data_IF_919359036148
#
_entry.id   IF_919359036148
#
_cell.length_a   1.000
_cell.length_b   1.000
_cell.length_c   1.000
_cell.angle_alpha   90.00
_cell.angle_beta   90.00
_cell.angle_gamma   90.00
#
_symmetry.space_group_name_H-M   'P 1'
#
loop_
_entity.id
_entity.type
_entity.pdbx_description
1 polymer ?
#
# COMPACT_ATOMS: atom_id res chain seq x y z
N UNK A 1 21.29 0.92 20.92
CA UNK A 1 20.13 0.15 21.42
C UNK A 1 20.57 -1.14 22.02
N UNK A 2 19.82 -1.75 22.63
CA UNK A 2 20.15 -2.92 22.58
C UNK A 2 19.39 -3.72 22.11
N UNK A 3 19.50 -5.04 21.57
CA UNK A 3 18.84 -6.19 20.86
C UNK A 3 17.91 -6.79 21.49
N UNK A 4 16.96 -7.16 21.10
CA UNK A 4 16.45 -8.17 21.62
C UNK A 4 15.75 -9.59 20.92
N UNK A 5 16.82 -10.79 20.95
CA UNK A 5 17.06 -11.64 20.06
C UNK A 5 15.81 -12.85 20.83
N UNK A 6 15.44 -13.83 20.22
CA UNK A 6 14.80 -14.49 20.04
C UNK A 6 15.08 -15.91 19.88
N UNK A 7 15.44 -17.19 21.14
CA UNK A 7 16.40 -18.18 20.62
C UNK A 7 15.72 -19.63 20.43
N UNK A 8 15.66 -20.08 19.22
CA UNK A 8 14.60 -21.38 19.51
C UNK A 8 15.88 -22.64 20.05
N UNK A 9 15.69 -23.58 20.97
CA UNK A 9 16.45 -24.33 21.38
C UNK A 9 15.68 -25.19 22.04
N UNK A 10 15.40 -26.00 20.89
CA UNK A 10 15.01 -27.20 21.43
C UNK A 10 15.71 -28.51 22.28
N UNK A 11 16.75 -28.20 21.78
CA UNK A 11 17.92 -29.01 22.83
C UNK A 11 18.73 -28.89 23.97
N UNK A 12 18.12 -27.31 24.05
CA UNK A 12 18.78 -26.66 25.41
C UNK A 12 20.18 -26.45 25.35
N UNK A 13 21.01 -26.83 24.24
CA UNK A 13 22.45 -26.70 24.23
C UNK A 13 23.09 -25.59 24.09
N UNK A 14 22.33 -24.89 23.53
CA UNK A 14 23.19 -22.92 22.90
C UNK A 14 22.47 -21.65 23.90
N UNK A 15 21.09 -21.92 24.81
CA UNK A 15 21.05 -21.01 25.68
C UNK A 15 21.96 -20.60 26.63
N UNK A 16 22.54 -22.04 27.13
CA UNK A 16 23.80 -22.01 28.58
C UNK A 16 25.15 -21.01 28.02
N UNK A 17 24.84 -20.98 26.82
CA UNK A 17 26.14 -20.79 26.54
C UNK A 17 26.04 -18.99 25.90
N UNK A 18 24.52 -18.28 25.82
CA UNK A 18 24.35 -17.10 25.29
C UNK A 18 24.02 -16.30 26.54
N UNK A 19 23.79 -17.07 27.50
CA UNK A 19 22.83 -16.44 28.53
C UNK A 19 23.22 -15.28 29.05
N UNK A 20 24.20 -15.57 29.66
CA UNK A 20 25.44 -14.55 30.42
C UNK A 20 25.90 -13.86 29.51
N UNK A 21 26.73 -14.31 28.66
CA UNK A 21 26.80 -12.75 27.08
C UNK A 21 25.66 -11.66 27.20
N UNK A 22 24.32 -12.42 26.82
CA UNK A 22 23.66 -11.42 26.41
C UNK A 22 23.38 -10.41 27.90
N UNK A 23 23.22 -11.02 29.14
CA UNK A 23 22.94 -10.25 30.14
C UNK A 23 24.33 -9.42 30.63
N UNK A 24 25.55 -9.67 30.26
CA UNK A 24 26.45 -8.86 30.55
C UNK A 24 26.56 -7.92 29.03
N UNK A 25 26.49 -7.79 28.07
CA UNK A 25 26.11 -7.01 27.15
C UNK A 25 25.02 -5.94 26.92
N UNK A 26 24.15 -6.45 28.11
CA UNK A 26 23.21 -5.69 28.14
C UNK A 26 21.84 -5.82 26.83
N UNK A 27 22.17 -6.93 26.23
CA UNK A 27 20.75 -7.15 25.13
C UNK A 27 20.11 -8.17 25.95
N UNK A 28 18.74 -8.50 25.41
CA UNK A 28 17.68 -9.73 26.01
C UNK A 28 17.38 -10.74 25.11
N UNK A 29 17.67 -11.96 25.93
CA UNK A 29 17.50 -13.12 25.00
C UNK A 29 16.13 -13.90 25.63
N UNK A 30 15.47 -14.14 24.83
CA UNK A 30 14.35 -14.48 24.78
C UNK A 30 14.41 -16.06 24.38
N UNK A 31 14.27 -17.25 24.90
CA UNK A 31 14.20 -18.23 24.55
C UNK A 31 12.77 -19.52 24.14
N UNK A 32 12.81 -19.79 23.30
CA UNK A 32 11.60 -20.82 22.89
C UNK A 32 12.09 -22.15 22.71
N UNK A 33 11.88 -22.71 23.67
CA UNK A 33 12.10 -24.83 23.96
C UNK A 33 11.15 -25.26 22.82
N UNK A 34 9.93 -25.00 22.04
CA UNK A 34 9.65 -25.40 21.21
C UNK A 34 9.08 -24.41 19.98
N UNK A 35 8.23 -24.69 18.87
CA UNK A 35 7.91 -24.16 17.99
C UNK A 35 6.80 -23.27 18.33
N UNK A 36 5.61 -23.62 19.16
CA UNK A 36 4.58 -23.13 19.81
C UNK A 36 4.82 -21.97 20.60
N UNK A 37 5.81 -22.05 21.43
CA UNK A 37 6.37 -20.86 22.65
C UNK A 37 6.99 -20.23 21.28
N UNK A 38 7.80 -20.49 20.34
CA UNK A 38 8.60 -19.89 19.59
C UNK A 38 7.49 -18.43 18.92
N UNK A 39 6.77 -19.29 17.82
CA UNK A 39 5.30 -18.52 17.26
C UNK A 39 4.53 -17.76 18.70
N UNK A 40 4.34 -17.87 19.90
CA UNK A 40 3.77 -16.83 20.46
C UNK A 40 4.59 -16.49 20.83
N UNK A 41 5.98 -16.00 20.91
CA UNK A 41 6.64 -14.74 21.45
C UNK A 41 6.80 -14.13 20.15
N UNK A 42 7.10 -14.56 19.26
CA UNK A 42 7.31 -13.69 18.16
C UNK A 42 5.82 -12.76 17.97
N UNK A 43 5.11 -13.20 18.28
CA UNK A 43 3.41 -12.90 18.34
C UNK A 43 3.25 -11.90 19.41
N UNK A 44 3.18 -12.41 20.30
CA UNK A 44 3.00 -11.58 21.67
C UNK A 44 4.09 -10.23 22.19
N UNK A 45 5.30 -10.89 21.51
CA UNK A 45 6.82 -9.68 21.60
C UNK A 45 7.47 -8.59 20.42
N UNK A 46 7.66 -7.93 20.92
CA UNK A 46 8.51 -7.22 19.71
C UNK A 46 10.16 -7.87 19.62
N UNK A 47 10.36 -8.50 18.65
CA UNK A 47 11.29 -9.28 18.49
C UNK A 47 11.93 -8.67 17.09
N UNK A 48 13.45 -8.69 17.29
CA UNK A 48 14.60 -7.85 16.47
C UNK A 48 15.17 -8.97 15.84
N UNK A 49 15.74 -10.11 16.33
CA UNK A 49 15.96 -11.02 15.43
C UNK A 49 15.78 -12.31 16.31
N UNK A 50 15.49 -13.74 15.34
CA UNK A 50 15.42 -14.75 15.84
C UNK A 50 16.53 -15.79 15.65
N UNK A 51 16.93 -16.11 16.15
CA UNK A 51 18.16 -16.89 16.51
C UNK A 51 17.21 -18.53 16.32
N UNK A 52 17.78 -19.46 15.28
CA UNK A 52 17.23 -20.81 14.61
C UNK A 52 18.56 -21.72 14.02
N UNK A 53 18.13 -23.28 14.68
CA UNK A 53 19.18 -23.68 13.43
C UNK A 53 18.47 -24.05 12.49
N UNK A 54 19.45 -24.06 11.55
CA UNK A 54 18.84 -24.34 9.77
C UNK A 54 18.04 -25.28 9.29
N UNK A 55 18.12 -26.01 10.44
CA UNK A 55 17.03 -27.48 10.37
C UNK A 55 15.48 -26.65 10.39
N UNK A 56 15.66 -25.49 11.39
CA UNK A 56 14.46 -25.16 11.84
C UNK A 56 13.86 -23.72 10.71
N UNK A 57 14.40 -23.63 9.65
CA UNK A 57 13.91 -22.66 8.69
C UNK A 57 12.29 -21.90 8.67
N UNK A 58 11.42 -23.38 8.57
CA UNK A 58 10.72 -23.48 8.47
C UNK A 58 9.12 -22.93 9.52
N UNK A 59 10.17 -23.16 10.72
CA UNK A 59 9.65 -22.29 12.39
C UNK A 59 9.77 -20.65 11.93
N UNK A 60 10.79 -20.15 11.32
CA UNK A 60 10.76 -19.25 11.38
C UNK A 60 10.26 -18.52 9.90
N UNK A 61 9.94 -19.12 8.69
CA UNK A 61 8.76 -19.02 7.90
C UNK A 61 7.48 -18.59 8.19
N UNK A 62 7.25 -19.33 9.09
CA UNK A 62 5.93 -19.57 9.80
C UNK A 62 5.82 -18.23 10.89
N UNK A 63 6.34 -17.66 11.17
CA UNK A 63 6.45 -16.76 12.17
C UNK A 63 6.09 -15.52 11.80
N UNK A 64 6.07 -15.03 10.68
CA UNK A 64 5.97 -14.00 9.84
C UNK A 64 4.49 -13.54 9.99
N UNK A 65 4.47 -11.89 10.10
CA UNK A 65 3.29 -11.33 10.69
C UNK A 65 3.31 -10.53 8.95
N UNK A 66 2.09 -10.29 8.45
CA UNK A 66 1.59 -9.45 7.51
C UNK A 66 2.36 -7.77 7.50
N UNK A 67 2.38 -7.14 8.85
CA UNK A 67 3.35 -6.18 9.12
C UNK A 67 4.62 -6.48 9.33
N UNK A 68 5.01 -7.34 9.89
CA UNK A 68 6.25 -7.84 10.67
C UNK A 68 7.46 -9.07 10.31
N UNK A 69 8.34 -9.03 9.90
CA UNK A 69 8.95 -10.35 10.01
C UNK A 69 10.49 -10.12 10.28
N UNK A 70 10.71 -10.85 11.66
CA UNK A 70 11.75 -10.99 12.15
C UNK A 70 13.11 -11.40 11.71
N UNK A 71 14.22 -10.99 11.61
CA UNK A 71 15.32 -11.65 11.19
C UNK A 71 15.63 -12.18 11.07
N UNK A 72 16.09 -13.19 10.93
CA UNK A 72 16.67 -14.48 11.13
C UNK A 72 18.18 -14.60 11.30
N UNK A 73 18.78 -15.36 12.24
CA UNK A 73 19.76 -15.59 12.34
C UNK A 73 19.95 -17.44 12.56
N UNK A 74 20.91 -17.56 11.94
CA UNK A 74 21.01 -19.53 11.43
C UNK A 74 22.17 -20.01 12.61
N UNK A 75 22.24 -20.69 13.17
CA UNK A 75 23.02 -21.50 13.88
C UNK A 75 22.80 -23.04 13.38
N UNK A 76 24.34 -23.09 12.63
CA UNK A 76 24.81 -24.29 11.74
C UNK A 76 25.05 -25.32 11.82
N UNK A 77 25.23 -26.22 11.98
CA UNK A 77 25.90 -27.95 11.96
C UNK A 77 26.95 -28.12 11.00
N UNK A 78 26.45 -27.71 9.70
CA UNK A 78 27.29 -28.27 8.45
C UNK A 78 27.83 -27.35 7.37
N UNK A 79 28.38 -27.28 6.91
CA UNK A 79 29.11 -25.90 5.83
C UNK A 79 28.02 -26.26 4.66
N UNK A 80 27.53 -27.60 4.02
CA UNK A 80 26.83 -27.39 3.34
C UNK A 80 25.56 -26.14 3.47
N UNK A 81 25.21 -26.19 4.76
CA UNK A 81 24.15 -25.36 4.95
C UNK A 81 24.09 -23.88 5.22
N UNK A 82 25.47 -22.90 4.88
CA UNK A 82 26.12 -21.96 4.50
C UNK A 82 25.84 -21.66 3.28
N UNK A 83 26.16 -22.94 2.29
CA UNK A 83 26.07 -22.99 1.24
C UNK A 83 25.25 -22.54 0.64
N UNK A 84 24.27 -23.42 1.11
CA UNK A 84 22.21 -23.07 0.94
C UNK A 84 21.82 -22.12 0.81
N UNK A 85 22.26 -21.24 2.88
CA UNK A 85 21.61 -20.28 3.18
C UNK A 85 22.59 -18.94 1.91
N UNK A 86 23.47 -19.24 1.35
CA UNK A 86 24.14 -17.87 1.09
C UNK A 86 23.42 -18.72 -1.26
N UNK A 87 23.48 -19.43 -1.35
CA UNK A 87 22.49 -19.58 -2.81
C UNK A 87 20.91 -19.02 -2.51
N UNK A 88 20.38 -18.71 -1.90
CA UNK A 88 18.76 -17.91 -1.84
C UNK A 88 19.03 -16.38 -1.43
N UNK A 89 20.48 -16.11 -0.64
CA UNK A 89 20.74 -14.52 -0.62
C UNK A 89 20.76 -13.86 0.46
N UNK A 90 21.23 -14.99 1.49
CA UNK A 90 21.56 -14.41 2.82
C UNK A 90 22.86 -14.11 2.72
N UNK A 91 23.25 -13.47 3.60
CA UNK A 91 24.73 -12.99 3.60
C UNK A 91 25.46 -13.34 4.92
N UNK A 92 26.80 -13.55 4.87
CA UNK A 92 27.67 -14.00 5.89
C UNK A 92 27.15 -13.67 7.18
N UNK A 93 26.12 -12.78 7.60
CA UNK A 93 25.96 -12.04 8.53
C UNK A 93 25.01 -12.80 9.36
N UNK A 94 24.20 -13.64 8.59
CA UNK A 94 22.99 -14.23 9.42
C UNK A 94 23.11 -15.27 9.94
N UNK A 95 24.97 -15.50 10.16
CA UNK A 95 24.91 -17.18 10.30
C UNK A 95 26.50 -17.07 11.10
N UNK A 96 26.39 -18.48 11.98
CA UNK A 96 27.16 -19.08 12.51
C UNK A 96 27.40 -20.87 12.66
N UNK A 97 28.48 -21.59 12.41
CA UNK A 97 28.67 -22.80 12.55
C UNK A 97 29.30 -23.16 13.96
N UNK A 98 28.63 -24.40 14.16
CA UNK A 98 29.09 -24.69 15.61
C UNK A 98 30.17 -25.44 15.29
N UNK A 99 31.51 -25.52 16.37
CA UNK A 99 31.57 -24.66 17.56
C UNK A 99 31.97 -22.93 16.77
N UNK A 100 31.08 -22.67 17.71
CA UNK A 100 31.00 -20.82 17.20
C UNK A 100 31.80 -19.88 18.48
N UNK A 101 32.33 -18.63 18.26
CA UNK A 101 32.45 -17.55 19.18
C UNK A 101 31.13 -16.58 19.43
N UNK A 102 31.08 -16.99 20.71
CA UNK A 102 29.51 -15.78 21.14
C UNK A 102 29.74 -14.70 20.86
N UNK A 103 31.47 -13.60 20.85
CA UNK A 103 31.62 -12.64 20.79
C UNK A 103 31.42 -12.18 18.93
N UNK A 104 31.56 -13.20 18.45
CA UNK A 104 31.72 -13.08 16.61
C UNK A 104 30.27 -12.57 16.47
N UNK A 105 29.20 -13.96 17.06
CA UNK A 105 27.90 -14.25 17.08
C UNK A 105 27.19 -12.43 17.23
N UNK A 106 27.52 -12.03 18.40
CA UNK A 106 27.01 -10.82 18.71
C UNK A 106 27.49 -9.25 18.42
N UNK A 107 28.69 -9.84 16.86
CA UNK A 107 28.88 -8.43 16.55
C UNK A 107 28.22 -8.57 15.14
N UNK A 108 27.92 -9.86 14.38
CA UNK A 108 27.20 -10.17 13.49
C UNK A 108 25.48 -9.90 13.73
N UNK A 109 25.14 -10.21 14.89
CA UNK A 109 23.69 -9.49 15.11
C UNK A 109 23.65 -8.05 15.54
N UNK A 110 24.88 -7.33 16.10
CA UNK A 110 24.59 -5.88 15.87
C UNK A 110 24.51 -5.01 14.76
N UNK A 111 25.33 -6.14 13.54
CA UNK A 111 25.51 -5.39 12.20
C UNK A 111 23.81 -5.56 11.51
N UNK A 112 23.61 -6.84 11.75
CA UNK A 112 22.16 -6.98 11.10
C UNK A 112 21.09 -6.23 11.61
N UNK A 113 21.20 -5.61 12.62
CA UNK A 113 20.28 -5.20 13.30
C UNK A 113 20.72 -3.49 12.58
N UNK A 114 21.96 -3.07 12.82
CA UNK A 114 22.11 -1.54 12.57
C UNK A 114 21.77 -1.00 11.20
N UNK A 115 22.41 -1.76 9.98
CA UNK A 115 22.52 -1.84 8.71
C UNK A 115 21.06 -1.61 8.22
N UNK A 116 20.47 -1.01 7.23
CA UNK A 116 19.66 -0.31 6.77
C UNK A 116 19.67 -1.10 5.11
N UNK A 117 18.53 -0.74 4.61
CA UNK A 117 18.20 -0.81 2.89
C UNK A 117 18.88 -0.84 2.56
N UNK A 118 19.75 0.78 2.56
CA UNK A 118 20.77 1.19 1.88
C UNK A 118 22.28 0.71 1.48
N UNK A 119 22.06 0.10 2.65
CA UNK A 119 23.23 -1.35 2.48
C UNK A 119 23.20 -2.63 2.25
N UNK A 120 22.56 -2.32 1.29
CA UNK A 120 21.76 -3.68 0.73
C UNK A 120 23.06 -4.67 -0.03
N UNK A 121 24.71 -4.10 -0.35
CA UNK A 121 25.44 -4.64 -0.60
C UNK A 121 25.88 -5.53 0.82
N UNK A 122 25.64 -5.26 1.62
CA UNK A 122 26.14 -5.80 2.93
C UNK A 122 25.42 -6.81 3.31
N UNK A 123 23.61 -6.35 3.47
CA UNK A 123 22.73 -7.17 3.90
C UNK A 123 22.43 -8.33 3.17
N UNK A 124 22.89 -8.24 1.77
CA UNK A 124 22.45 -9.69 0.20
C UNK A 124 20.67 -9.32 0.26
N UNK A 125 20.53 -9.86 -0.19
CA UNK A 125 19.50 -10.00 -0.97
C UNK A 125 17.79 -10.25 -0.02
N UNK A 126 17.97 -11.04 0.77
CA UNK A 126 16.85 -11.50 1.78
C UNK A 126 16.81 -10.69 2.63
N UNK A 127 17.93 -10.27 3.24
CA UNK A 127 17.57 -9.41 4.60
C UNK A 127 17.24 -7.85 4.22
N UNK A 128 17.32 -7.58 2.93
CA UNK A 128 17.25 -6.27 2.46
C UNK A 128 15.44 -6.24 2.13
N UNK A 129 14.87 -7.32 1.60
CA UNK A 129 13.79 -7.69 1.50
C UNK A 129 13.30 -7.89 2.49
N UNK A 130 13.37 -7.99 3.82
CA UNK A 130 13.28 -8.27 5.18
C UNK A 130 12.93 -6.89 5.81
N UNK A 131 14.10 -5.94 5.76
CA UNK A 131 14.16 -4.89 6.17
C UNK A 131 13.81 -3.64 5.54
N UNK A 132 13.08 -3.80 4.25
CA UNK A 132 11.77 -2.94 3.30
C UNK A 132 10.53 -4.02 4.03
N UNK A 133 10.32 -4.43 4.45
CA UNK A 133 9.00 -5.23 4.79
C UNK A 133 8.82 -4.74 6.33
N UNK A 134 9.73 -4.79 7.02
CA UNK A 134 9.52 -4.09 8.45
C UNK A 134 9.30 -2.94 8.19
N UNK A 135 9.76 -2.10 7.53
CA UNK A 135 9.99 -0.49 7.29
C UNK A 135 8.88 0.01 6.04
N UNK A 136 8.23 -0.97 6.03
CA UNK A 136 6.56 -1.06 4.63
C UNK A 136 7.14 0.32 3.74
N UNK A 137 8.47 0.12 2.67
CA UNK A 137 9.07 0.79 2.17
C UNK A 137 8.57 0.18 0.02
N UNK A 138 8.27 1.59 -0.57
CA UNK A 138 8.42 1.14 -1.43
C UNK A 138 9.57 1.05 -2.09
N UNK A 139 10.12 0.28 -2.93
CA UNK A 139 11.52 -0.23 -3.49
C UNK A 139 11.48 -1.11 -4.52
N UNK A 140 12.38 -1.06 -5.24
CA UNK A 140 12.92 -1.72 -6.34
C UNK A 140 14.09 -2.65 -5.79
N UNK A 141 14.37 -3.69 -5.63
CA UNK A 141 15.37 -4.53 -4.84
C UNK A 141 16.15 -4.98 -6.77
N UNK A 142 17.00 -4.62 -6.84
CA UNK A 142 17.78 -5.35 -8.12
C UNK A 142 18.83 -6.00 -7.82
N UNK A 143 18.96 -7.37 -7.89
CA UNK A 143 20.18 -8.57 -8.00
C UNK A 143 20.54 -8.57 -9.45
N UNK A 144 22.27 -8.68 -9.29
CA UNK A 144 22.89 -8.64 -10.79
C UNK A 144 24.00 -9.21 -10.53
N UNK A 145 24.45 -10.11 -11.62
CA UNK A 145 25.46 -10.96 -11.94
C UNK A 145 26.28 -10.67 -13.29
N UNK A 146 25.16 -9.89 -13.57
CA UNK A 146 25.69 -9.52 -15.53
C UNK A 146 24.34 -9.24 -16.24
N UNK A 147 23.19 -9.95 -15.97
CA UNK A 147 22.32 -10.48 -15.69
C UNK A 147 21.53 -9.75 -14.51
N UNK A 148 20.18 -8.77 -14.53
CA UNK A 148 19.81 -8.22 -14.08
C UNK A 148 18.42 -8.82 -13.44
N UNK A 149 18.05 -9.20 -12.39
CA UNK A 149 16.51 -9.03 -11.80
C UNK A 149 15.93 -8.12 -10.92
N UNK A 150 15.10 -7.36 -11.18
CA UNK A 150 14.72 -6.46 -10.37
C UNK A 150 13.15 -7.42 -9.18
N UNK A 151 13.41 -7.26 -8.08
CA UNK A 151 12.02 -7.11 -6.86
C UNK A 151 11.38 -6.44 -6.59
N UNK A 152 10.10 -5.90 -7.49
CA UNK A 152 9.46 -4.88 -6.74
C UNK A 152 8.77 -5.07 -5.48
N UNK A 153 8.91 -4.57 -4.57
CA UNK A 153 8.11 -4.09 -3.34
C UNK A 153 7.33 -2.83 -3.00
N UNK A 154 6.20 -2.86 -2.85
CA UNK A 154 5.54 -2.34 -2.26
C UNK A 154 5.16 -1.98 -0.96
N UNK A 155 5.07 -1.02 -0.38
CA UNK A 155 4.49 -0.94 0.87
C UNK A 155 4.99 -2.31 2.05
N UNK A 156 6.25 -2.54 1.20
CA UNK A 156 6.94 -3.63 2.16
C UNK A 156 6.68 -5.30 2.14
N UNK A 157 5.42 -4.95 1.03
CA UNK A 157 5.03 -6.22 0.50
C UNK A 157 5.71 -6.45 -1.14
N UNK A 158 6.58 -7.78 -1.49
CA UNK A 158 7.14 -8.10 -2.50
C UNK A 158 5.90 -8.33 -3.73
N UNK A 159 5.79 -7.77 -4.65
CA UNK A 159 4.46 -7.75 -5.17
C UNK A 159 4.97 -8.82 -6.52
N UNK A 160 6.16 -8.86 -7.29
CA UNK A 160 6.82 -9.24 -8.23
C UNK A 160 7.83 -9.65 -8.35
N UNK A 161 8.57 -10.36 -9.79
CA UNK A 161 9.86 -10.10 -10.28
C UNK A 161 9.48 -9.66 -11.62
N UNK A 162 10.59 -8.95 -12.77
CA UNK A 162 10.65 -8.69 -13.87
C UNK A 162 11.57 -10.38 -14.79
N UNK A 163 11.93 -10.96 -14.08
CA UNK A 163 12.51 -12.16 -14.47
C UNK A 163 11.84 -13.70 -13.99
N UNK A 164 12.31 -14.59 -14.48
CA UNK A 164 12.09 -15.63 -13.75
C UNK A 164 12.27 -15.93 -12.57
N UNK A 165 11.75 -16.85 -11.82
CA UNK A 165 12.51 -17.62 -10.77
C UNK A 165 13.61 -18.38 -11.21
N UNK A 166 13.79 -19.28 -12.17
CA UNK A 166 14.94 -19.80 -13.07
C UNK A 166 16.26 -18.83 -12.78
N UNK A 167 15.92 -17.45 -13.34
CA UNK A 167 16.75 -16.65 -13.69
C UNK A 167 16.80 -15.93 -12.38
N UNK A 168 16.39 -16.04 -11.42
CA UNK A 168 16.64 -15.00 -10.45
C UNK A 168 17.49 -16.23 -9.36
N UNK A 169 17.22 -17.26 -9.41
CA UNK A 169 18.14 -18.41 -8.93
C UNK A 169 19.37 -18.22 -9.37
N UNK A 170 19.14 -18.06 -10.41
CA UNK A 170 20.68 -18.48 -11.35
C UNK A 170 21.71 -17.35 -10.61
N UNK A 171 21.28 -16.22 -10.87
CA UNK A 171 21.76 -15.13 -10.16
C UNK A 171 22.23 -14.60 -8.86
N UNK A 172 21.21 -15.39 -8.25
CA UNK A 172 21.11 -15.46 -6.73
C UNK A 172 22.39 -16.35 -6.37
N UNK A 173 22.53 -17.81 -6.72
CA UNK A 173 23.64 -18.99 -6.86
C UNK A 173 25.09 -18.08 -7.42
N UNK A 174 25.02 -17.13 -7.89
CA UNK A 174 26.34 -16.03 -8.38
C UNK A 174 26.91 -15.43 -7.04
N UNK A 175 28.47 -16.26 -6.98
CA UNK A 175 29.29 -15.55 -6.09
C UNK A 175 29.67 -13.75 -6.38
N UNK A 176 29.21 -13.40 -7.61
CA UNK A 176 29.40 -11.69 -8.05
C UNK A 176 27.98 -11.27 -7.94
N UNK A 177 26.85 -11.70 -7.73
CA UNK A 177 25.75 -11.44 -7.17
C UNK A 177 26.17 -9.43 -6.67
N UNK A 178 25.50 -8.62 -7.04
CA UNK A 178 25.30 -7.47 -6.51
C UNK A 178 23.71 -6.95 -6.32
N UNK A 179 23.90 -6.64 -5.02
CA UNK A 179 22.13 -6.09 -4.85
C UNK A 179 22.34 -4.87 -4.58
N UNK A 180 21.49 -4.03 -5.39
CA UNK A 180 21.03 -2.21 -4.88
C UNK A 180 19.69 -2.32 -4.81
N UNK A 181 19.32 -1.57 -4.14
CA UNK A 181 17.83 -1.05 -3.55
C UNK A 181 17.66 0.83 -4.65
N UNK A 182 16.69 0.48 -5.35
CA UNK A 182 16.07 1.63 -6.33
C UNK A 182 15.09 2.27 -5.77
N UNK A 183 14.86 3.51 -6.44
CA UNK A 183 13.82 4.07 -6.08
C UNK A 183 12.28 3.48 -6.77
N UNK A 184 11.31 3.12 -6.59
CA UNK A 184 9.85 3.14 -6.87
C UNK A 184 9.73 3.39 -8.19
N UNK A 185 9.50 2.30 -9.06
CA UNK A 185 8.95 2.78 -10.53
C UNK A 185 7.97 1.58 -10.63
N UNK A 186 7.09 1.54 -11.65
CA UNK A 186 6.49 0.04 -11.96
C UNK A 186 7.13 -0.48 -13.17
N UNK A 187 7.21 -1.43 -12.76
CA UNK A 187 7.98 -2.64 -13.98
C UNK A 187 6.84 -3.42 -14.39
N UNK A 188 6.64 -4.15 -15.65
CA UNK A 188 6.22 -5.37 -15.54
C UNK A 188 6.56 -6.45 -15.34
N UNK A 189 5.54 -7.18 -14.64
CA UNK A 189 6.20 -8.38 -13.78
C UNK A 189 5.85 -9.65 -14.76
N UNK A 190 6.77 -10.57 -14.80
CA UNK A 190 6.95 -11.96 -15.20
C UNK A 190 6.03 -12.73 -14.73
N UNK A 191 6.61 -12.30 -13.27
CA UNK A 191 5.66 -13.36 -11.86
C UNK A 191 5.48 -12.45 -10.67
N UNK A 192 4.57 -12.65 -10.09
CA UNK A 192 3.79 -12.23 -8.91
C UNK A 192 3.61 -13.09 -7.97
N UNK A 193 3.42 -12.81 -6.95
CA UNK A 193 3.68 -13.26 -5.25
C UNK A 193 2.56 -13.08 -4.34
N UNK A 194 2.11 -13.45 -3.88
CA UNK A 194 0.86 -13.13 -2.89
C UNK A 194 1.49 -11.76 -2.07
N UNK A 195 2.37 -12.45 -1.32
CA UNK A 195 3.25 -11.40 -0.29
C UNK A 195 4.51 -11.74 0.26
N UNK A 196 5.56 -10.73 0.64
CA UNK A 196 7.22 -10.99 0.99
C UNK A 196 7.27 -12.90 1.38
N UNK A 197 6.23 -13.29 2.61
CA UNK A 197 6.68 -14.63 2.74
C UNK A 197 6.63 -15.95 1.61
N UNK A 198 5.37 -15.68 1.20
CA UNK A 198 5.20 -16.55 -0.26
C UNK A 198 6.25 -16.46 -1.24
N UNK A 199 7.03 -15.05 -1.57
CA UNK A 199 7.87 -15.14 -2.09
C UNK A 199 9.67 -15.84 -1.48
N UNK A 200 9.71 -15.09 -0.29
CA UNK A 200 10.70 -16.23 0.01
C UNK A 200 10.79 -17.54 0.73
N UNK A 201 9.50 -17.75 0.62
CA UNK A 201 8.87 -19.38 1.21
C UNK A 201 9.68 -20.13 -0.63
N UNK A 202 9.17 -19.97 -1.59
CA UNK A 202 9.66 -20.38 -2.44
C UNK A 202 11.16 -20.09 -3.05
N UNK A 203 11.89 -18.93 -2.36
CA UNK A 203 13.38 -19.23 -2.47
C UNK A 203 13.40 -20.67 -2.02
N UNK A 204 13.54 -20.80 -0.57
CA UNK A 204 13.48 -21.82 0.44
C UNK A 204 13.52 -22.71 0.18
N UNK A 205 11.94 -23.25 -0.03
CA UNK A 205 11.50 -24.74 -0.98
C UNK A 205 11.78 -25.28 -1.48
N UNK A 206 12.43 -24.23 -3.04
CA UNK A 206 12.34 -24.86 -4.65
C UNK A 206 11.25 -24.79 -5.12
N UNK A 207 10.25 -24.40 -4.33
CA UNK A 207 8.81 -24.84 -5.07
C UNK A 207 8.58 -23.82 -5.78
N UNK A 208 7.17 -24.76 -6.80
CA UNK A 208 7.36 -23.68 -7.98
C UNK A 208 6.22 -22.92 -7.84
N UNK A 209 6.43 -21.73 -8.02
CA UNK A 209 5.29 -20.73 -7.47
C UNK A 209 3.92 -21.16 -7.40
N UNK A 210 3.05 -20.89 -6.64
CA UNK A 210 1.51 -20.90 -6.84
C UNK A 210 1.01 -19.84 -7.43
N UNK A 211 1.23 -20.44 -8.69
CA UNK A 211 1.22 -19.67 -10.11
C UNK A 211 -0.70 -19.45 -9.32
N UNK A 212 -1.34 -18.03 -9.85
CA UNK A 212 -2.46 -17.75 -9.30
C UNK A 212 -3.10 -18.12 -10.85
N UNK A 213 -3.91 -19.55 -11.01
CA UNK A 213 -4.53 -19.98 -11.94
C UNK A 213 -5.88 -19.64 -10.36
N UNK A 214 -6.33 -18.97 -11.55
CA UNK A 214 -7.44 -18.31 -10.94
C UNK A 214 -8.48 -19.49 -11.48
N UNK A 215 -8.96 -20.57 -10.70
CA UNK A 215 -10.12 -21.31 -10.80
C UNK A 215 -11.13 -20.11 -10.45
N UNK A 216 -12.21 -20.50 -11.86
CA UNK A 216 -13.33 -19.38 -11.35
C UNK A 216 -14.01 -19.49 -10.12
N UNK A 217 -14.19 -18.85 -9.06
CA UNK A 217 -13.89 -18.57 -7.78
C UNK A 217 -14.29 -17.49 -7.28
N UNK A 218 -14.72 -16.56 -7.48
CA UNK A 218 -14.30 -14.67 -7.26
C UNK A 218 -14.19 -14.53 -5.91
N UNK A 219 -12.29 -14.39 -6.73
CA UNK A 219 -11.88 -13.07 -6.17
C UNK A 219 -10.99 -12.01 -7.54
N UNK A 220 -12.21 -11.52 -7.86
CA UNK A 220 -11.81 -10.11 -8.77
C UNK A 220 -11.03 -9.04 -7.70
N UNK A 221 -9.84 -9.26 -7.52
CA UNK A 221 -8.51 -8.52 -8.08
C UNK A 221 -8.89 -7.49 -8.60
N UNK A 222 -9.76 -6.45 -9.15
CA UNK A 222 -10.20 -5.65 -9.87
C UNK A 222 -8.70 -4.94 -10.09
N UNK A 223 -7.62 -5.07 -11.23
CA UNK A 223 -6.81 -3.92 -11.64
C UNK A 223 -7.13 -2.59 -11.02
N UNK A 224 -6.97 -1.96 -9.99
CA UNK A 224 -7.28 0.13 -9.44
C UNK A 224 -6.76 0.23 -10.56
N UNK A 225 -7.67 0.68 -11.72
CA UNK A 225 -7.02 1.58 -12.54
C UNK A 225 -7.35 2.91 -12.05
N UNK A 226 -6.34 3.51 -12.40
CA UNK A 226 -6.29 5.00 -11.33
C UNK A 226 -7.45 5.87 -12.59
N UNK A 227 -7.34 5.72 -13.52
CA UNK A 227 -8.87 5.74 -14.55
C UNK A 227 -9.57 4.71 -14.80
N UNK A 228 -10.92 5.06 -14.51
CA UNK A 228 -11.90 4.04 -14.79
C UNK A 228 -12.86 4.54 -15.55
N UNK A 229 -12.97 3.95 -16.91
CA UNK A 229 -14.65 4.42 -17.73
C UNK A 229 -15.69 3.37 -17.06
N UNK A 230 -16.56 4.33 -16.00
CA UNK A 230 -17.74 3.38 -15.08
C UNK A 230 -18.64 2.97 -16.64
N UNK A 231 -18.75 4.29 -17.37
CA UNK A 231 -19.91 4.39 -18.19
C UNK A 231 -19.39 5.25 -19.48
N UNK A 232 -20.42 5.56 -20.82
CA UNK A 232 -19.70 6.62 -21.76
C UNK A 232 -19.62 7.49 -20.81
N UNK A 233 -18.42 8.32 -21.19
CA UNK A 233 -18.21 9.65 -20.70
C UNK A 233 -18.11 9.99 -19.34
N UNK A 234 -18.31 8.65 -18.27
CA UNK A 234 -18.13 9.03 -17.39
C UNK A 234 -16.79 7.86 -16.61
N UNK A 235 -16.29 9.15 -16.25
CA UNK A 235 -14.98 8.48 -15.49
C UNK A 235 -14.78 8.58 -13.88
N UNK A 236 -14.02 7.46 -13.50
CA UNK A 236 -14.00 7.45 -12.28
C UNK A 236 -11.99 7.87 -11.97
N UNK A 237 -12.56 8.77 -11.31
CA UNK A 237 -10.23 9.46 -10.99
C UNK A 237 -10.09 9.25 -9.82
N UNK A 238 -9.07 8.35 -9.72
CA UNK A 238 -9.02 8.09 -8.14
C UNK A 238 -7.64 7.49 -7.98
N UNK A 239 -6.13 8.75 -7.22
CA UNK A 239 -5.13 7.69 -7.58
C UNK A 239 -4.61 7.41 -5.60
N UNK A 240 -4.87 6.16 -5.13
CA UNK A 240 -4.24 5.77 -3.89
C UNK A 240 -2.67 5.85 -3.92
N UNK A 241 -2.04 6.62 -3.09
CA UNK A 241 -0.69 6.19 -2.63
C UNK A 241 -0.39 5.11 -1.84
N UNK A 242 -1.73 4.12 -0.82
CA UNK A 242 -2.46 3.49 0.07
C UNK A 242 -3.12 3.30 -0.21
N UNK A 243 -3.54 1.85 0.53
CA UNK A 243 -5.20 1.88 0.95
C UNK A 243 -5.76 2.56 2.08
N UNK A 244 -6.26 3.57 2.29
CA UNK A 244 -6.58 4.65 2.73
C UNK A 244 -8.22 4.07 3.24
N UNK A 245 -8.93 3.90 5.23
CA UNK A 245 -9.62 2.99 5.85
C UNK A 245 -11.04 3.82 5.00
N UNK A 246 -10.55 5.10 4.02
CA UNK A 246 -11.86 6.11 4.11
C UNK A 246 -11.21 6.90 2.34
N UNK A 247 -12.07 5.60 1.60
CA UNK A 247 -11.54 6.44 -0.06
C UNK A 247 -12.31 7.03 -0.42
N UNK A 248 -12.28 7.88 -1.28
CA UNK A 248 -12.68 9.44 -1.92
C UNK A 248 -12.83 8.98 -3.51
N UNK A 249 -14.06 8.98 -3.50
CA UNK A 249 -14.19 8.76 -5.25
C UNK A 249 -14.37 10.60 -5.64
N UNK A 250 -13.30 10.57 -6.73
CA UNK A 250 -13.62 11.71 -7.97
C UNK A 250 -14.24 11.05 -8.83
N UNK A 251 -15.13 11.81 -9.67
CA UNK A 251 -15.61 11.53 -11.30
C UNK A 251 -15.58 12.57 -12.13
N UNK A 252 -14.99 12.36 -13.20
CA UNK A 252 -15.10 13.56 -14.29
C UNK A 252 -15.97 12.80 -15.18
N UNK A 253 -17.24 13.65 -15.10
CA UNK A 253 -18.05 13.19 -16.60
C UNK A 253 -18.44 14.67 -17.25
N UNK A 254 -18.35 14.21 -18.45
CA UNK A 254 -18.41 14.44 -19.78
C UNK A 254 -19.32 14.49 -20.49
N UNK A 255 -20.21 15.54 -20.97
CA UNK A 255 -21.36 15.92 -21.57
C UNK A 255 -21.72 15.85 -22.62
N UNK A 256 -21.69 15.43 -23.88
CA UNK A 256 -21.49 15.42 -25.32
C UNK A 256 -22.96 16.05 -26.26
N UNK A 257 -23.58 17.05 -26.46
CA UNK A 257 -24.67 17.43 -26.95
C UNK A 257 -24.80 19.14 -27.94
N UNK A 258 -25.72 18.79 -28.96
CA UNK A 258 -26.15 20.35 -29.90
C UNK A 258 -24.43 20.66 -29.82
N UNK A 259 -23.89 20.40 -30.39
CA UNK A 259 -21.79 20.64 -30.79
C UNK A 259 -21.30 21.29 -29.91
N UNK A 260 -21.72 20.74 -28.49
CA UNK A 260 -21.07 21.48 -26.80
C UNK A 260 -20.41 20.42 -26.64
N UNK A 261 -19.42 20.48 -25.31
CA UNK A 261 -19.01 20.37 -24.62
C UNK A 261 -19.06 20.75 -23.55
N UNK A 262 -19.74 19.59 -22.43
CA UNK A 262 -19.59 20.44 -20.84
C UNK A 262 -18.74 19.63 -19.95
N UNK A 263 -17.63 19.72 -19.13
CA UNK A 263 -16.65 18.95 -18.53
C UNK A 263 -17.15 19.20 -16.92
N UNK A 264 -17.76 18.04 -16.08
CA UNK A 264 -17.84 18.51 -14.45
C UNK A 264 -16.92 17.27 -13.77
N UNK A 265 -16.06 17.89 -13.16
CA UNK A 265 -15.12 16.99 -11.86
C UNK A 265 -16.43 16.95 -10.75
N UNK A 266 -16.75 15.94 -10.44
CA UNK A 266 -17.44 15.59 -8.75
C UNK A 266 -16.98 15.56 -7.88
N UNK A 267 -16.35 15.48 -6.82
CA UNK A 267 -15.83 15.81 -6.09
C UNK A 267 -14.26 16.09 -6.38
N UNK A 268 -12.99 16.68 -5.82
CA UNK A 268 -12.33 16.82 -5.88
C UNK A 268 -11.30 15.74 -4.45
N UNK A 269 -10.77 15.19 -4.65
CA UNK A 269 -9.92 14.06 -3.83
C UNK A 269 -9.54 14.71 -2.48
N UNK A 270 -8.42 13.74 -1.50
CA UNK A 270 -7.70 14.49 -0.84
C UNK A 270 -6.78 15.56 -0.74
N UNK A 271 -6.24 16.08 -0.26
CA UNK A 271 -5.12 16.63 -0.38
C UNK A 271 -3.99 16.43 -1.23
N UNK A 272 -3.71 14.72 -0.32
CA UNK A 272 -2.35 14.16 -1.06
C UNK A 272 -2.81 13.46 -2.30
N UNK A 273 -3.55 13.55 -3.14
CA UNK A 273 -4.60 13.21 -3.94
C UNK A 273 -4.36 13.78 -4.97
N UNK A 274 -5.01 15.25 -5.09
CA UNK A 274 -5.27 16.14 -6.15
C UNK A 274 -4.12 16.19 -7.46
N UNK A 275 -2.67 16.49 -6.71
CA UNK A 275 -1.53 16.41 -7.60
C UNK A 275 -1.89 15.00 -8.79
N UNK A 276 -1.83 14.07 -7.89
CA UNK A 276 -2.03 13.18 -8.77
C UNK A 276 -3.17 12.70 -9.96
N UNK A 277 -4.83 12.91 -9.28
CA UNK A 277 -5.48 13.07 -10.20
C UNK A 277 -5.42 14.39 -11.00
N UNK A 278 -5.09 14.76 -10.87
CA UNK A 278 -4.63 16.52 -11.87
C UNK A 278 -3.73 15.45 -13.25
N UNK A 279 -2.97 15.15 -12.69
CA UNK A 279 -2.02 14.69 -13.37
C UNK A 279 -2.89 13.62 -14.62
N UNK A 280 -3.69 12.83 -14.19
CA UNK A 280 -4.01 11.55 -14.70
C UNK A 280 -5.03 12.01 -15.34
N UNK A 281 -5.90 12.95 -14.85
CA UNK A 281 -6.80 14.05 -15.51
C UNK A 281 -6.07 14.26 -17.04
N UNK A 282 -5.18 15.27 -16.85
CA UNK A 282 -4.68 16.23 -18.11
C UNK A 282 -3.64 15.43 -18.84
N UNK A 283 -3.00 14.12 -18.52
CA UNK A 283 -2.44 12.54 -19.57
C UNK A 283 -3.21 11.79 -19.90
N UNK A 284 -4.42 11.62 -19.49
CA UNK A 284 -5.21 10.76 -20.07
C UNK A 284 -6.53 10.45 -20.36
N UNK A 285 -7.01 11.95 -20.15
CA UNK A 285 -8.30 11.74 -20.26
C UNK A 285 -8.96 13.23 -20.72
N UNK A 286 -8.37 13.89 -20.57
CA UNK A 286 -9.17 15.49 -20.80
C UNK A 286 -7.72 16.75 -20.28
N UNK A 287 -7.93 17.73 -20.97
CA UNK A 287 -6.84 19.15 -20.84
C UNK A 287 -7.82 19.89 -19.19
N UNK A 288 -7.34 19.97 -18.47
CA UNK A 288 -7.86 20.91 -16.92
C UNK A 288 -8.24 22.24 -17.47
N UNK A 289 -7.56 22.47 -18.72
CA UNK A 289 -8.13 23.92 -19.29
C UNK A 289 -9.42 23.90 -19.75
N UNK A 290 -9.94 22.34 -20.03
CA UNK A 290 -11.14 22.36 -21.06
C UNK A 290 -12.55 22.36 -19.84
N UNK A 291 -12.18 21.52 -18.65
CA UNK A 291 -13.09 21.76 -17.57
C UNK A 291 -14.19 22.90 -16.71
N UNK A 292 -15.38 22.55 -17.15
CA UNK A 292 -16.47 23.98 -16.79
C UNK A 292 -16.51 24.36 -15.87
N UNK A 293 -16.67 22.90 -14.49
CA UNK A 293 -17.12 23.50 -13.76
C UNK A 293 -16.61 22.39 -12.72
N UNK A 294 -16.66 22.12 -11.51
CA UNK A 294 -16.42 21.38 -10.13
C UNK A 294 -17.70 21.01 -9.43
N UNK A 295 -18.43 20.26 -9.06
CA UNK A 295 -19.41 19.92 -8.19
C UNK A 295 -18.65 19.38 -6.67
N UNK A 296 -18.92 20.03 -5.60
CA UNK A 296 -18.63 19.83 -4.86
C UNK A 296 -19.66 19.26 -3.61
N UNK A 297 -20.05 18.09 -3.65
CA UNK A 297 -21.09 17.39 -3.30
C UNK A 297 -21.02 17.76 -1.12
N UNK A 298 -19.95 18.15 -0.84
CA UNK A 298 -19.63 18.11 0.52
C UNK A 298 -18.36 19.08 0.93
N UNK A 299 -18.55 19.74 1.94
CA UNK A 299 -18.01 20.82 2.65
C UNK A 299 -16.79 20.32 3.23
N UNK A 300 -15.78 19.41 3.15
CA UNK A 300 -14.92 18.98 3.51
C UNK A 300 -13.49 19.71 3.54
N UNK A 301 -13.07 19.76 4.54
CA UNK A 301 -11.43 20.46 4.42
C UNK A 301 -10.55 20.02 3.47
N UNK A 302 -10.43 19.14 3.18
CA UNK A 302 -9.26 18.52 2.07
C UNK A 302 -10.09 18.97 0.54
N UNK A 303 -11.47 18.77 0.60
CA UNK A 303 -12.15 19.30 -0.50
C UNK A 303 -12.01 20.87 -0.91
N UNK A 304 -12.20 21.65 0.03
CA UNK A 304 -12.02 22.97 0.07
C UNK A 304 -10.56 23.32 -0.51
N UNK A 305 -9.33 23.18 0.16
CA UNK A 305 -8.46 23.24 0.53
C UNK A 305 -8.16 23.03 -1.41
N UNK A 306 -8.18 22.16 -2.16
CA UNK A 306 -7.97 21.63 -3.39
C UNK A 306 -8.71 22.34 -4.38
N UNK A 307 -9.99 22.78 -3.92
CA UNK A 307 -10.99 23.59 -4.54
C UNK A 307 -10.21 24.66 -4.50
N UNK A 308 -9.60 25.49 -3.59
CA UNK A 308 -8.72 26.82 -3.67
C UNK A 308 -7.61 26.70 -4.55
N UNK A 309 -6.55 25.73 -4.58
CA UNK A 309 -5.83 25.38 -5.44
C UNK A 309 -6.08 25.58 -7.18
N UNK A 310 -7.17 25.23 -7.23
CA UNK A 310 -7.73 24.79 -8.78
C UNK A 310 -8.29 25.94 -8.84
N UNK A 311 -8.96 27.08 -7.95
CA UNK A 311 -8.99 28.59 -8.35
C UNK A 311 -8.23 29.31 -8.35
N UNK A 312 -6.92 29.33 -8.00
CA UNK A 312 -6.07 30.03 -8.56
C UNK A 312 -5.11 29.69 -9.84
N UNK A 313 -5.17 27.90 -10.00
CA UNK A 313 -4.48 27.70 -10.80
C UNK A 313 -5.74 28.04 -12.58
N UNK A 314 -6.75 27.78 -12.24
CA UNK A 314 -8.20 27.97 -13.41
C UNK A 314 -8.38 29.22 -12.73
N UNK A 315 -8.83 30.60 -14.10
CA UNK A 315 -9.04 31.63 -13.99
C UNK A 315 -10.84 31.68 -14.09
N UNK A 316 -10.91 30.13 -14.84
CA UNK A 316 -12.36 30.16 -15.51
C UNK A 316 -12.96 29.50 -14.77
N UNK A 317 -12.58 28.26 -14.29
CA UNK A 317 -13.84 27.53 -13.29
C UNK A 317 -14.93 27.58 -12.50
N UNK A 318 -16.13 26.90 -12.81
CA UNK A 318 -16.65 27.79 -11.61
C UNK A 318 -17.03 26.42 -10.89
N UNK A 319 -17.70 26.91 -9.44
CA UNK A 319 -17.70 25.85 -8.08
C UNK A 319 -19.30 25.49 -8.35
N UNK A 320 -19.89 24.12 -8.22
CA UNK A 320 -21.15 24.15 -7.12
C UNK A 320 -21.48 23.64 -6.10
N UNK A 321 -21.80 24.08 -5.46
CA UNK A 321 -22.41 23.64 -3.82
C UNK A 321 -23.14 24.08 -3.14
N UNK A 322 -22.79 23.90 -1.94
CA UNK A 322 -24.28 24.43 -0.76
C UNK A 322 -23.48 25.89 -0.15
N UNK A 323 -24.63 25.98 0.22
CA UNK A 323 -24.39 27.76 0.87
C UNK A 323 -23.44 28.17 1.40
N UNK A 324 -23.31 27.11 2.90
CA UNK A 324 -22.26 26.82 4.06
C UNK A 324 -20.90 26.52 3.14
N UNK A 325 -20.88 25.88 2.48
CA UNK A 325 -19.74 25.09 1.79
C UNK A 325 -18.83 26.14 1.13
N UNK A 326 -19.94 27.20 0.09
CA UNK A 326 -19.64 28.77 -1.12
C UNK A 326 -18.60 29.45 0.17
N UNK A 327 -19.34 29.58 1.70
CA UNK A 327 -18.77 30.39 2.45
C UNK A 327 -17.37 30.06 3.03
N UNK A 328 -17.06 28.54 3.30
CA UNK A 328 -15.71 28.16 3.19
C UNK A 328 -14.57 28.63 2.25
N UNK A 329 -14.98 28.09 0.97
CA UNK A 329 -14.69 28.68 -0.11
C UNK A 329 -14.33 30.37 -0.46
N UNK A 330 -14.79 30.90 -0.17
CA UNK A 330 -15.02 31.98 0.19
C UNK A 330 -13.84 32.85 0.69
N UNK A 331 -14.10 32.14 1.96
CA UNK A 331 -13.24 33.00 3.32
C UNK A 331 -11.87 32.13 2.93
N UNK A 332 -11.26 30.91 2.30
CA UNK A 332 -10.44 30.66 1.46
C UNK A 332 -9.98 31.26 0.62
N UNK A 333 -10.51 32.41 -0.05
CA UNK A 333 -10.05 32.98 -0.98
C UNK A 333 -10.58 32.78 -2.68
N UNK A 334 -11.69 31.94 -3.08
CA UNK A 334 -11.97 31.74 -3.83
C UNK A 334 -13.28 32.85 -4.15
N UNK A 335 -12.78 33.07 -5.70
CA UNK A 335 -13.86 34.48 -5.89
C UNK A 335 -15.68 34.26 -5.78
N UNK A 336 -16.02 35.07 -5.25
CA UNK A 336 -17.50 33.85 -5.31
C UNK A 336 -18.10 34.38 -6.00
N UNK A 337 -18.04 34.82 -7.50
CA UNK A 337 -18.67 35.05 -8.51
C UNK A 337 -18.62 33.89 -9.20
N UNK A 338 -17.63 33.04 -9.26
CA UNK A 338 -17.03 31.68 -9.28
C UNK A 338 -18.11 30.64 -8.63
N UNK A 339 -18.40 30.92 -8.00
CA UNK A 339 -19.34 29.62 -6.73
C UNK A 339 -20.95 29.91 -6.73
N UNK A 340 -21.24 29.04 -7.61
CA UNK A 340 -22.73 28.70 -7.16
C UNK A 340 -23.47 27.76 -6.88
N UNK A 341 -24.62 28.64 -5.75
CA UNK A 341 -25.09 27.49 -4.74
C UNK A 341 -26.23 26.72 -5.40
N UNK A 342 -26.71 25.19 -4.83
CA UNK A 342 -27.22 24.50 -5.70
C UNK A 342 -28.91 25.32 -5.88
N UNK A 343 -29.05 25.65 -4.11
CA UNK A 343 -30.16 26.49 -3.95
C UNK A 343 -30.35 27.62 -4.73
N UNK A 344 -29.32 28.32 -5.37
CA UNK A 344 -29.67 29.63 -6.25
C UNK A 344 -30.27 28.89 -7.58
N UNK A 345 -31.00 27.69 -7.81
CA UNK A 345 -31.16 26.94 -9.38
C UNK A 345 -32.86 26.46 -9.23
N UNK A 346 -33.89 27.22 -9.33
CA UNK A 346 -35.25 26.84 -9.32
C UNK A 346 -35.56 25.00 -9.73
N UNK A 347 -36.49 25.19 -8.63
CA UNK A 347 -36.74 23.24 -8.23
C UNK A 347 -35.46 22.41 -7.78
N UNK A 348 -34.55 23.64 -7.58
CA UNK A 348 -33.20 22.56 -7.40
C UNK A 348 -32.25 21.91 -9.05
N UNK A 349 -32.89 22.11 -10.14
CA UNK A 349 -32.22 21.74 -11.32
C UNK A 349 -31.98 22.47 -12.16
N UNK A 350 -31.17 22.26 -12.94
CA UNK A 350 -30.62 23.06 -13.89
C UNK A 350 -30.29 22.17 -15.39
N UNK A 351 -31.00 22.77 -16.71
CA UNK A 351 -30.58 22.15 -17.71
C UNK A 351 -29.28 22.54 -18.38
N UNK A 352 -28.16 22.12 -18.34
CA UNK A 352 -26.47 22.67 -18.78
C UNK A 352 -26.60 22.56 -20.67
N UNK A 353 -25.66 23.59 -20.92
CA UNK A 353 -25.72 23.72 -22.43
C UNK A 353 -25.67 22.67 -23.20
N UNK A 354 -25.65 21.62 -23.12
CA UNK A 354 -25.57 20.17 -23.92
C UNK A 354 -26.97 19.57 -23.74
N UNK A 355 -27.74 20.39 -23.63
CA UNK A 355 -29.40 19.91 -23.11
C UNK A 355 -29.56 19.25 -21.64
N UNK A 356 -28.43 18.03 -21.29
CA UNK A 356 -29.00 17.86 -20.08
C UNK A 356 -29.46 18.19 -19.03
N UNK A 357 -30.27 17.36 -18.02
CA UNK A 357 -30.67 18.02 -16.90
C UNK A 357 -30.08 17.22 -15.54
N UNK A 358 -29.67 18.09 -14.54
CA UNK A 358 -29.13 17.79 -13.02
C UNK A 358 -30.35 17.99 -12.68
N UNK A 359 -30.35 17.35 -11.23
CA UNK A 359 -31.01 17.63 -10.18
C UNK A 359 -30.57 17.69 -8.83
N UNK A 360 -30.21 18.43 -8.14
CA UNK A 360 -29.79 18.82 -7.14
C UNK A 360 -30.69 18.13 -5.74
N UNK A 361 -30.28 17.67 -4.87
CA UNK A 361 -31.27 16.29 -3.64
C UNK A 361 -30.62 16.93 -2.59
N UNK A 362 -30.97 17.75 -1.57
CA UNK A 362 -30.17 17.50 0.17
C UNK A 362 -30.09 16.62 0.71
N UNK A 363 -29.08 16.24 1.22
CA UNK A 363 -28.77 15.32 2.17
C UNK A 363 -29.21 16.13 3.43
N UNK A 364 -30.05 16.23 3.97
CA UNK A 364 -30.15 16.81 5.37
C UNK A 364 -29.49 15.64 6.49
N UNK A 365 -28.16 16.15 7.25
CA UNK A 365 -27.82 14.42 7.81
C UNK A 365 -26.41 13.69 7.61
N UNK A 366 -25.66 14.90 6.46
CA UNK A 366 -24.48 13.89 6.12
C UNK A 366 -23.87 14.07 7.30
N UNK A 367 -22.01 13.44 7.27
CA UNK A 367 -21.01 13.46 7.68
C UNK A 367 -20.68 14.88 8.07
N UNK A 368 -20.51 15.39 6.74
CA UNK A 368 -19.77 16.87 6.04
C UNK A 368 -20.95 17.66 5.81
N UNK A 369 -20.86 19.16 6.31
CA UNK A 369 -21.20 19.82 6.25
C UNK A 369 -21.86 20.42 4.90
N UNK A 370 -23.44 20.98 4.63
CA UNK A 370 -23.85 21.11 3.08
C UNK A 370 -23.68 19.76 2.49
N UNK A 371 -24.08 18.28 2.56
CA UNK A 371 -24.19 17.70 1.51
C UNK A 371 -25.50 17.42 0.79
N UNK A 372 -25.10 17.68 -0.47
CA UNK A 372 -26.35 16.92 -1.70
C UNK A 372 -26.05 15.74 -2.62
N UNK A 373 -26.73 15.44 -2.93
CA UNK A 373 -26.72 14.25 -4.08
C UNK A 373 -26.98 15.34 -5.21
N UNK A 374 -26.15 14.62 -6.34
CA UNK A 374 -26.20 15.11 -7.97
C UNK A 374 -26.67 14.06 -9.11
N UNK A 375 -28.26 14.43 -9.12
CA UNK A 375 -28.67 13.34 -9.87
C UNK A 375 -28.97 13.63 -11.75
N UNK A 376 -28.36 12.84 -12.37
CA UNK A 376 -28.38 13.24 -14.06
C UNK A 376 -30.04 12.16 -14.26
N UNK A 377 -30.94 13.05 -14.72
CA UNK A 377 -32.41 12.73 -15.18
C UNK A 377 -32.30 11.53 -16.13
N UNK A 378 -31.16 12.12 -16.96
CA UNK A 378 -31.25 11.16 -18.58
C UNK A 378 -30.59 10.14 -18.70
N UNK A 379 -29.80 9.99 -17.56
CA UNK A 379 -28.98 8.59 -17.11
C UNK A 379 -29.46 7.77 -16.09
N UNK A 380 -29.80 8.42 -15.06
CA UNK A 380 -30.62 8.04 -13.70
C UNK A 380 -29.12 7.91 -13.10
N UNK A 381 -28.15 8.61 -13.44
CA UNK A 381 -26.79 8.35 -12.18
C UNK A 381 -27.10 9.32 -11.25
N UNK A 382 -27.22 8.25 -9.89
CA UNK A 382 -26.97 9.43 -8.52
C UNK A 382 -25.80 9.08 -7.75
N UNK A 383 -25.18 10.28 -7.92
CA UNK A 383 -23.58 10.85 -7.20
C UNK A 383 -24.02 11.10 -5.69
N UNK A 384 -23.89 10.27 -4.67
CA UNK A 384 -24.28 10.29 -3.64
C UNK A 384 -22.92 10.70 -2.60
N UNK A 385 -22.96 11.73 -1.74
CA UNK A 385 -21.51 12.08 -1.00
C UNK A 385 -21.23 11.19 0.27
N UNK A 386 -21.14 11.13 1.23
CA UNK A 386 -21.16 10.19 2.69
C UNK A 386 -22.63 9.50 2.57
N UNK A 387 -23.15 9.63 1.67
CA UNK A 387 -24.67 9.19 1.72
C UNK A 387 -24.45 8.00 0.80
N UNK A 388 -24.76 6.44 1.76
CA UNK A 388 -24.15 5.05 1.10
C UNK A 388 -22.76 4.71 0.81
N UNK A 389 -21.83 5.79 1.83
CA UNK A 389 -20.37 5.08 1.68
C UNK A 389 -20.57 3.90 2.71
N UNK A 390 -19.34 3.13 2.69
CA UNK A 390 -18.67 2.17 3.46
C UNK A 390 -17.47 2.49 3.98
N UNK A 391 -16.75 2.18 5.03
CA UNK A 391 -15.67 1.75 5.17
C UNK A 391 -15.06 0.73 3.71
N UNK A 392 -13.44 0.52 3.61
CA UNK A 392 -13.10 0.14 2.74
C UNK A 392 -12.32 -1.15 3.20
N UNK A 393 -12.35 -2.24 2.84
CA UNK A 393 -11.85 -3.24 3.02
C UNK A 393 -11.98 -4.33 2.11
N UNK A 394 -10.91 -4.84 1.78
CA UNK A 394 -10.40 -5.52 0.71
C UNK A 394 -10.83 -6.77 0.87
N UNK A 395 -10.79 -7.66 2.26
CA UNK A 395 -11.21 -8.95 2.62
C UNK A 395 -12.98 -8.74 3.49
N UNK A 396 -14.30 -7.78 2.95
CA UNK A 396 -15.10 -8.10 3.53
C UNK A 396 -16.07 -9.04 2.49
N UNK A 397 -16.59 -9.96 3.26
CA UNK A 397 -17.21 -11.17 3.14
C UNK A 397 -18.98 -10.54 2.66
N UNK A 398 -18.89 -9.46 3.77
CA UNK A 398 -19.94 -8.87 4.23
C UNK A 398 -20.40 -7.31 3.92
N UNK A 399 -20.27 -6.71 2.95
CA UNK A 399 -20.26 -5.02 2.36
C UNK A 399 -22.01 -4.40 3.11
N UNK A 400 -22.55 -5.11 3.77
CA UNK A 400 -23.80 -4.38 4.51
C UNK A 400 -23.62 -4.53 5.67
N UNK A 401 -22.67 -4.88 6.18
CA UNK A 401 -22.04 -5.13 8.35
C UNK A 401 -21.27 -3.45 7.53
N UNK A 402 -20.77 -3.16 6.79
CA UNK A 402 -19.57 -2.35 6.67
C UNK A 402 -20.41 -0.98 6.72
N UNK A 403 -21.57 -0.94 5.43
CA UNK A 403 -21.76 0.07 5.13
C UNK A 403 -22.94 0.70 6.62
N UNK A 404 -23.48 -0.39 7.39
CA UNK A 404 -24.31 -0.11 8.33
C UNK A 404 -22.93 0.44 9.81
N UNK A 405 -22.15 -0.29 9.78
CA UNK A 405 -21.29 0.46 10.88
C UNK A 405 -20.46 1.83 10.35
N UNK A 406 -20.28 1.88 8.79
CA UNK A 406 -20.03 3.39 8.83
C UNK A 406 -21.06 4.43 8.90
N UNK A 407 -22.77 4.22 8.71
CA UNK A 407 -23.56 4.85 9.15
C UNK A 407 -23.99 5.26 10.66
N UNK A 408 -23.39 4.02 11.33
CA UNK A 408 -23.38 4.01 13.08
C UNK A 408 -22.56 5.15 13.34
N UNK A 409 -21.51 5.18 12.79
CA UNK A 409 -20.39 6.03 13.15
C UNK A 409 -20.64 7.34 12.69
N UNK A 410 -20.70 7.80 11.32
CA UNK A 410 -20.61 9.00 10.93
C UNK A 410 -22.31 9.09 10.90
N UNK A 411 -22.93 8.78 10.84
CA UNK A 411 -24.72 9.03 10.38
C UNK A 411 -25.42 8.41 11.77
N UNK A 412 -25.38 8.79 12.85
CA UNK A 412 -26.19 8.61 14.26
C UNK A 412 -27.13 9.26 13.82
N UNK A 413 -28.58 8.31 13.87
CA UNK A 413 -29.76 8.04 13.82
C UNK A 413 -30.30 8.51 14.91
#
# INVERSE_FOLDING_TARGET
>A
MAIKALLLDKDREIFPLLGDIFNVTGHKLLIAANEDMFAELVRSTEVDIVMINHSDIRAWLSSWREDRAPLPFFILDREEEEIKLRDIGFSELNFVRKPFNPLELLNKLSYLHKLGPEDAHQLDFVNTIIKLTNLKESKIVEVSDGTACNVLIYEGAVLGTDCTLEELRGVLESEKRLVRVKDYENLELEQRFRDSQDFVKTLIEKAKPVQVVISEGERVVREFRPVEEIEENLYRVSKFASVPVLLKNAYLRIYEGRDRRVALLINIGTIDEWSGIRNLVEDTIFSLEELDAVVLLTGELSSLYNAFILSEQKSKVQFITDYSVKRGLSESGCKSSRIRTFEDFPSYSVTIATGHRLRFIPVNFSPSLGGFCLYEEDTGNLFTPEFLSSFFNEASVDQVEEIRLYHRIFMPS
#
